data_IF_930749032764
#
_entry.id   IF_930749032764
#
_cell.length_a   1.000
_cell.length_b   1.000
_cell.length_c   1.000
_cell.angle_alpha   90.00
_cell.angle_beta   90.00
_cell.angle_gamma   90.00
#
_symmetry.space_group_name_H-M   'P 1'
#
loop_
_entity.id
_entity.type
_entity.pdbx_description
1 polymer ?
#
# COMPACT_ATOMS: atom_id res chain seq x y z
N UNK A 1 12.92 -24.44 -2.18
CA UNK A 1 12.47 -23.23 -0.69
C UNK A 1 11.55 -22.47 -2.07
N UNK A 2 10.30 -21.89 -1.52
CA UNK A 2 9.42 -21.40 -2.31
C UNK A 2 9.79 -19.88 -2.64
N UNK A 3 10.22 -19.57 -3.33
CA UNK A 3 10.69 -17.64 -3.79
C UNK A 3 8.50 -16.97 -3.49
N UNK A 4 9.34 -15.89 -2.78
CA UNK A 4 8.30 -15.33 -2.54
C UNK A 4 8.16 -14.25 -3.56
N UNK A 5 7.27 -13.46 -4.55
CA UNK A 5 7.65 -12.51 -5.33
C UNK A 5 6.97 -11.20 -4.75
N UNK A 6 7.73 -10.40 -4.38
CA UNK A 6 7.40 -8.76 -4.08
C UNK A 6 7.53 -8.35 -4.87
N UNK A 7 6.26 -7.46 -5.16
CA UNK A 7 5.09 -6.80 -6.72
C UNK A 7 5.49 -5.52 -6.23
N UNK A 8 6.44 -4.69 -6.63
CA UNK A 8 7.03 -3.05 -6.00
C UNK A 8 7.70 -2.67 -6.97
N UNK A 9 7.49 -1.49 -7.58
CA UNK A 9 7.95 -0.77 -8.67
C UNK A 9 9.02 0.22 -7.40
N UNK A 10 9.15 -0.05 -6.10
CA UNK A 10 9.89 0.80 -5.63
C UNK A 10 11.01 0.01 -4.82
N UNK A 11 12.32 -0.19 -5.43
CA UNK A 11 13.47 -0.95 -5.07
C UNK A 11 13.86 -0.38 -3.11
N UNK A 12 13.35 0.37 -2.76
CA UNK A 12 13.78 0.34 -1.48
C UNK A 12 12.86 -0.07 -0.08
N UNK A 13 11.70 -0.10 -0.60
CA UNK A 13 10.47 -1.33 -0.02
C UNK A 13 10.71 -3.30 -0.49
N UNK A 14 11.79 -3.14 -0.94
CA UNK A 14 12.46 -4.59 -1.03
C UNK A 14 13.59 -5.20 0.58
N UNK A 15 14.31 -3.97 0.34
CA UNK A 15 15.12 -4.18 1.76
C UNK A 15 14.54 -4.25 3.30
N UNK A 16 13.43 -3.19 3.46
CA UNK A 16 12.92 -3.34 4.53
C UNK A 16 11.87 -5.00 4.54
N UNK A 17 11.44 -5.11 3.39
CA UNK A 17 10.48 -6.63 3.83
C UNK A 17 11.74 -7.79 3.87
N UNK A 18 13.00 -7.25 3.31
CA UNK A 18 13.89 -8.77 3.73
C UNK A 18 13.84 -8.41 4.92
N UNK A 19 14.59 -7.10 5.69
CA UNK A 19 14.48 -7.19 6.80
C UNK A 19 13.73 -7.74 7.92
N UNK A 20 12.46 -7.75 7.42
CA UNK A 20 11.26 -7.72 8.57
C UNK A 20 11.08 -9.43 8.36
N UNK A 21 11.11 -10.37 7.12
CA UNK A 21 10.99 -11.57 6.68
C UNK A 21 12.27 -12.26 7.75
N UNK A 22 13.28 -11.39 7.44
CA UNK A 22 14.58 -12.54 7.49
C UNK A 22 14.86 -13.90 6.54
N UNK A 23 15.04 -14.59 7.02
CA UNK A 23 15.77 -15.84 6.02
C UNK A 23 14.79 -16.83 6.37
N UNK A 24 13.34 -16.31 6.59
CA UNK A 24 12.52 -17.65 6.65
C UNK A 24 11.82 -17.57 5.44
N UNK A 25 12.18 -17.01 4.33
CA UNK A 25 11.66 -16.51 3.11
C UNK A 25 12.46 -15.96 2.15
N UNK A 26 12.69 -16.96 0.82
CA UNK A 26 13.53 -15.91 -0.20
C UNK A 26 12.30 -15.18 -0.63
N UNK A 27 12.72 -13.58 -0.66
CA UNK A 27 12.05 -12.97 -1.48
C UNK A 27 13.08 -11.75 -2.25
N UNK A 28 12.37 -12.66 -3.63
CA UNK A 28 12.74 -11.37 -5.02
C UNK A 28 11.83 -10.59 -5.53
N UNK A 29 11.91 -9.44 -6.02
CA UNK A 29 11.51 -8.59 -6.56
C UNK A 29 11.37 -8.57 -8.33
N UNK A 30 9.63 -8.54 -8.34
CA UNK A 30 9.02 -8.30 -9.63
C UNK A 30 8.24 -7.24 -10.25
N UNK A 31 8.87 -6.13 -11.21
CA UNK A 31 7.92 -5.42 -12.11
C UNK A 31 7.16 -6.08 -12.24
N UNK A 32 5.56 -5.82 -12.16
CA UNK A 32 4.54 -6.31 -12.52
C UNK A 32 3.92 -5.40 -13.41
N UNK A 33 3.55 -4.72 -14.15
CA UNK A 33 2.24 -3.79 -14.43
C UNK A 33 1.17 -4.08 -14.30
N UNK A 34 0.38 -4.00 -13.47
CA UNK A 34 -0.86 -4.60 -12.66
C UNK A 34 -1.58 -2.86 -12.85
N UNK A 35 -3.15 -2.88 -13.76
CA UNK A 35 -3.76 -1.82 -13.48
C UNK A 35 -4.48 -1.97 -12.07
N UNK A 36 -4.38 -0.54 -11.49
CA UNK A 36 -5.17 -0.09 -10.27
C UNK A 36 -6.33 -0.05 -10.58
N UNK A 37 -7.17 -1.12 -9.95
CA UNK A 37 -8.83 -0.35 -9.10
C UNK A 37 -8.95 0.99 -8.65
N UNK A 38 -10.14 1.35 -8.39
CA UNK A 38 -10.37 2.54 -7.76
C UNK A 38 -11.36 1.94 -6.26
N UNK A 39 -11.34 1.66 -4.95
CA UNK A 39 -12.27 1.43 -3.94
C UNK A 39 -11.10 1.74 -2.83
N UNK A 40 -11.91 0.86 -1.72
CA UNK A 40 -10.70 1.04 -0.65
C UNK A 40 -9.85 0.11 -0.49
N UNK A 41 -8.81 0.26 0.36
CA UNK A 41 -7.49 0.40 0.40
C UNK A 41 -7.09 -1.63 0.17
N UNK A 42 -8.61 -1.78 0.54
CA UNK A 42 -8.61 -3.43 0.98
C UNK A 42 -9.08 -3.90 -0.07
N UNK A 43 -9.70 -3.27 -1.02
CA UNK A 43 -10.33 -4.21 -2.61
C UNK A 43 -9.39 -3.49 -3.55
N UNK A 44 -8.46 -2.53 -3.47
CA UNK A 44 -7.18 -2.80 -4.23
C UNK A 44 -6.37 -3.32 -4.28
N UNK A 45 -5.98 -3.43 -2.95
CA UNK A 45 -4.81 -4.11 -2.37
C UNK A 45 -5.03 -5.73 -3.05
N UNK A 46 -6.46 -6.40 -2.38
CA UNK A 46 -6.91 -7.62 -3.17
C UNK A 46 -6.51 -8.02 -4.78
N UNK A 47 -7.10 -6.80 -5.36
CA UNK A 47 -7.47 -7.16 -7.09
C UNK A 47 -6.09 -6.62 -7.46
N UNK A 48 -4.95 -6.45 -6.89
CA UNK A 48 -3.57 -6.40 -7.42
C UNK A 48 -2.83 -7.22 -6.89
N UNK A 49 -3.01 -7.92 -5.71
CA UNK A 49 -2.54 -9.04 -5.40
C UNK A 49 -3.11 -10.11 -6.59
N UNK A 50 -4.18 -10.12 -6.50
CA UNK A 50 -4.80 -11.18 -7.62
C UNK A 50 -4.49 -11.26 -8.61
N UNK A 51 -4.00 -10.11 -9.44
CA UNK A 51 -3.85 -9.90 -11.03
C UNK A 51 -2.50 -10.19 -10.97
N UNK A 52 -1.70 -9.76 -9.93
CA UNK A 52 -0.36 -10.22 -9.85
C UNK A 52 0.48 -11.82 -9.50
N UNK A 53 -0.59 -12.19 -9.04
CA UNK A 53 -0.81 -13.59 -8.58
C UNK A 53 -0.72 -14.21 -10.11
N UNK A 54 -1.92 -13.96 -11.36
CA UNK A 54 -2.29 -14.32 -12.56
C UNK A 54 -0.61 -14.15 -13.21
N UNK A 55 -0.19 -13.11 -13.40
CA UNK A 55 1.04 -12.66 -14.23
C UNK A 55 1.83 -13.67 -13.63
N UNK A 56 2.66 -13.45 -12.56
CA UNK A 56 3.30 -14.56 -12.16
C UNK A 56 3.67 -16.06 -12.30
N UNK A 57 2.45 -16.44 -12.21
CA UNK A 57 2.32 -18.16 -11.47
C UNK A 57 2.27 -18.34 -10.55
N UNK A 58 2.74 -17.74 -10.00
CA UNK A 58 2.72 -18.07 -8.08
C UNK A 58 2.74 -17.18 -6.79
N UNK A 59 3.59 -17.56 -5.78
CA UNK A 59 3.38 -17.01 -5.11
C UNK A 59 3.84 -15.37 -4.88
N UNK A 60 2.57 -14.42 -4.32
CA UNK A 60 3.27 -13.26 -4.48
C UNK A 60 2.48 -12.40 -3.44
N UNK A 61 3.82 -11.34 -2.87
CA UNK A 61 3.27 -10.32 -1.68
C UNK A 61 3.37 -8.79 -2.86
N UNK A 62 2.22 -7.67 -2.54
CA UNK A 62 2.12 -6.55 -3.08
C UNK A 62 1.92 -5.86 -1.72
N UNK A 63 2.16 -4.79 -1.61
CA UNK A 63 2.11 -3.74 -0.43
C UNK A 63 1.14 -2.02 -1.70
N UNK A 64 0.47 -1.58 -0.44
CA UNK A 64 -0.28 -0.11 -0.59
C UNK A 64 -0.10 0.50 0.51
N UNK A 65 -0.27 1.68 0.31
CA UNK A 65 -0.10 2.78 1.56
C UNK A 65 -1.59 3.85 0.88
N UNK A 66 -2.03 3.71 2.27
CA UNK A 66 -2.91 4.86 2.83
C UNK A 66 -2.61 6.31 3.32
N UNK A 67 -3.24 7.31 3.50
CA UNK A 67 -3.09 8.53 4.43
C UNK A 67 -4.73 8.94 4.20
N UNK A 68 -5.03 8.03 5.57
CA UNK A 68 -6.72 8.42 5.81
C UNK A 68 -6.73 9.77 6.89
N UNK A 69 -7.18 10.58 6.11
CA UNK A 69 -7.80 11.97 6.93
C UNK A 69 -9.04 12.15 7.86
N UNK A 70 -8.97 11.86 8.96
CA UNK A 70 -10.39 11.74 10.27
C UNK A 70 -11.24 13.04 9.54
N UNK A 71 -10.79 14.17 9.47
CA UNK A 71 -11.93 15.22 8.77
C UNK A 71 -12.34 14.87 7.69
N UNK A 72 -11.71 14.07 6.91
CA UNK A 72 -12.25 13.73 4.95
C UNK A 72 -12.36 12.10 5.51
N UNK A 73 -12.84 11.58 6.26
CA UNK A 73 -13.79 10.45 6.72
C UNK A 73 -12.65 9.16 6.19
N UNK A 74 -11.58 9.48 5.91
CA UNK A 74 -10.80 8.43 5.77
C UNK A 74 -10.05 8.79 3.85
N UNK A 75 -10.75 10.12 3.65
CA UNK A 75 -9.70 10.34 2.57
C UNK A 75 -8.34 10.97 2.66
N UNK A 76 -7.88 11.41 1.44
CA UNK A 76 -7.49 10.67 0.42
C UNK A 76 -7.13 8.96 0.55
N UNK A 77 -7.18 8.42 1.14
CA UNK A 77 -6.95 7.18 1.31
C UNK A 77 -5.98 6.57 0.60
N UNK A 78 -6.29 5.63 -0.47
CA UNK A 78 -5.72 4.79 -1.05
C UNK A 78 -4.79 5.95 -2.39
N UNK A 79 -5.69 7.10 -2.85
CA UNK A 79 -5.43 7.97 -3.78
C UNK A 79 -4.01 8.82 -2.99
N UNK A 80 -3.49 8.86 -2.15
CA UNK A 80 -3.02 9.61 -1.58
C UNK A 80 -1.81 9.84 -2.21
N UNK A 81 -0.72 8.90 -3.55
CA UNK A 81 0.25 9.51 -4.35
C UNK A 81 -0.23 10.51 -5.23
N UNK A 82 -1.43 10.16 -5.97
CA UNK A 82 -1.98 11.42 -6.78
C UNK A 82 -2.06 12.59 -6.40
N UNK A 83 -2.58 12.62 -4.97
CA UNK A 83 -2.85 13.91 -4.25
C UNK A 83 -1.59 14.75 -3.69
N UNK A 84 -0.48 13.88 -3.54
CA UNK A 84 0.92 14.57 -2.90
C UNK A 84 1.05 15.14 -4.49
N UNK A 85 1.24 14.56 -5.62
CA UNK A 85 2.07 14.61 -6.56
C UNK A 85 1.62 15.97 -7.34
N UNK A 86 -0.06 16.25 -7.27
CA UNK A 86 -0.74 17.35 -7.77
C UNK A 86 -0.48 18.21 -6.46
N UNK A 87 -0.85 18.24 -4.90
CA UNK A 87 -0.97 19.52 -4.35
C UNK A 87 0.81 19.62 -3.60
N UNK A 88 1.62 18.02 -3.78
CA UNK A 88 2.39 18.48 -2.72
C UNK A 88 2.03 18.62 -1.55
N UNK A 89 3.22 18.26 -0.66
CA UNK A 89 3.42 18.33 0.99
C UNK A 89 2.30 20.19 1.66
N UNK A 90 2.72 20.56 1.05
CA UNK A 90 2.25 22.08 1.47
C UNK A 90 0.39 22.06 1.17
N UNK A 91 -0.14 22.03 -0.08
CA UNK A 91 -1.23 21.90 -0.39
C UNK A 91 -2.08 21.40 0.07
N UNK A 92 -1.45 19.05 0.58
CA UNK A 92 -2.02 18.14 1.86
C UNK A 92 -2.20 19.22 3.15
N UNK A 93 -1.97 19.93 3.60
CA UNK A 93 -1.56 20.22 4.89
C UNK A 93 -2.89 21.02 4.96
N UNK A 94 -2.69 21.75 3.60
CA UNK A 94 -3.85 23.10 3.52
C UNK A 94 -5.42 22.62 3.29
N UNK A 95 -5.47 21.52 2.78
CA UNK A 95 -6.82 20.92 2.85
C UNK A 95 -7.35 20.50 4.26
N UNK A 96 -6.64 20.23 4.95
CA UNK A 96 -7.39 20.59 6.78
C UNK A 96 -7.61 21.58 7.01
N UNK A 97 -7.12 22.91 6.54
CA UNK A 97 -7.61 24.35 7.24
C UNK A 97 -8.41 24.65 7.63
N UNK A 98 -9.87 24.07 7.34
CA UNK A 98 -11.40 24.44 7.32
C UNK A 98 -11.38 23.57 8.88
N UNK A 99 -10.71 22.80 8.92
CA UNK A 99 -11.11 21.56 10.19
C UNK A 99 -10.02 21.77 11.67
N UNK A 100 -10.78 21.24 12.40
CA UNK A 100 -9.65 21.29 14.14
C UNK A 100 -9.25 20.52 14.13
N UNK A 101 -9.55 19.60 13.33
CA UNK A 101 -9.31 18.01 13.26
C UNK A 101 -8.27 17.55 12.28
N UNK A 102 -6.96 17.68 12.78
CA UNK A 102 -5.65 17.83 11.99
C UNK A 102 -5.40 15.49 11.75
N UNK A 103 -6.17 14.95 13.08
CA UNK A 103 -5.61 13.57 12.61
C UNK A 103 -5.84 13.02 11.48
N UNK A 104 -5.14 12.00 11.66
CA UNK A 104 -5.29 11.27 10.71
C UNK A 104 -4.50 9.49 10.45
N UNK A 105 -4.87 8.82 9.95
CA UNK A 105 -3.83 7.43 9.78
C UNK A 105 -3.01 6.97 8.81
N UNK A 106 -1.67 6.54 8.72
CA UNK A 106 -0.93 6.36 8.01
C UNK A 106 -1.26 4.63 7.51
N UNK A 107 -1.72 4.02 6.80
CA UNK A 107 -1.82 2.32 6.71
C UNK A 107 -1.36 2.17 5.87
N UNK A 108 -0.40 0.74 5.96
CA UNK A 108 0.13 0.15 5.13
C UNK A 108 -0.52 -1.22 4.85
N UNK A 109 -0.73 -1.65 3.71
CA UNK A 109 -1.82 -2.83 3.63
C UNK A 109 -0.77 -3.76 3.02
N UNK A 110 -0.31 -4.88 3.04
CA UNK A 110 -0.07 -6.32 2.45
C UNK A 110 -1.13 -7.25 2.07
N UNK A 111 -0.70 -7.59 0.62
CA UNK A 111 -1.57 -8.64 0.14
C UNK A 111 -0.91 -10.00 0.08
N UNK A 112 -0.96 -11.07 0.32
CA UNK A 112 -0.48 -12.26 0.18
C UNK A 112 -1.41 -13.50 -1.15
N UNK A 113 -0.89 -13.99 -1.90
CA UNK A 113 -1.45 -15.14 -2.08
C UNK A 113 -0.31 -16.37 -2.43
N UNK A 114 -0.54 -17.40 -2.16
CA UNK A 114 0.20 -18.69 -2.77
C UNK A 114 0.54 -18.73 -4.27
N UNK A 115 -1.08 -18.35 -5.12
CA UNK A 115 -0.60 -18.69 -6.72
C UNK A 115 -2.14 -18.09 -7.33
N UNK A 116 -2.32 -18.16 -8.33
CA UNK A 116 -3.45 -17.75 -9.20
C UNK A 116 -4.47 -19.00 -8.54
N UNK A 117 -6.17 -18.22 -8.63
CA UNK A 117 -6.98 -18.61 -8.41
C UNK A 117 -7.09 -18.72 -6.82
N UNK A 118 -6.14 -18.22 -5.49
CA UNK A 118 -6.42 -18.59 -4.18
C UNK A 118 -6.75 -16.76 -3.91
N UNK A 119 -7.44 -17.04 -3.04
CA UNK A 119 -8.03 -15.26 -2.41
C UNK A 119 -6.82 -14.71 -1.93
N UNK A 120 -6.26 -13.59 -1.99
CA UNK A 120 -5.34 -12.97 -1.34
C UNK A 120 -5.97 -12.53 0.22
N UNK A 121 -4.49 -12.84 0.99
CA UNK A 121 -5.31 -12.73 2.25
C UNK A 121 -4.50 -11.41 2.72
N UNK A 122 -5.22 -10.36 3.54
CA UNK A 122 -4.47 -8.97 4.03
C UNK A 122 -3.75 -9.02 5.43
N UNK A 123 -2.75 -7.81 5.36
CA UNK A 123 -2.49 -7.82 6.86
C UNK A 123 -1.86 -6.39 6.58
N UNK A 124 -2.51 -5.72 7.67
CA UNK A 124 -2.76 -4.13 7.71
C UNK A 124 -1.93 -3.66 8.79
N UNK A 125 -1.36 -2.30 8.82
CA UNK A 125 -0.84 -1.61 9.53
C UNK A 125 -1.06 -0.68 10.05
N UNK A 126 -1.41 0.12 10.80
CA UNK A 126 -1.81 1.27 11.09
C UNK A 126 -1.23 2.20 12.11
N UNK A 127 -0.78 3.28 11.44
CA UNK A 127 0.21 4.78 12.53
C UNK A 127 -1.35 5.40 12.79
N UNK A 128 -1.34 5.98 13.42
CA UNK A 128 -1.74 7.60 14.06
C UNK A 128 -1.08 8.44 14.12
N UNK A 129 -1.41 9.25 12.94
CA UNK A 129 -0.34 10.75 13.02
C UNK A 129 -1.57 11.99 12.62
N UNK A 130 -0.65 13.11 12.66
CA UNK A 130 -1.24 14.76 12.91
C UNK A 130 -0.41 15.21 11.91
N UNK A 131 -0.72 15.79 11.07
CA UNK A 131 -0.72 16.89 10.17
C UNK A 131 -0.28 18.01 10.48
N UNK A 132 0.88 18.60 10.76
CA UNK A 132 1.53 20.10 11.75
C UNK A 132 2.29 20.69 10.68
N UNK A 133 1.66 21.99 10.36
CA UNK A 133 3.04 22.91 9.07
C UNK A 133 4.03 22.99 10.10
N UNK A 134 5.54 22.94 9.10
CA UNK A 134 6.46 23.56 9.28
C UNK A 134 6.61 25.49 8.42
#
# INVERSE_FOLDING_TARGET
MKTLNFITGNKNKLSEVRAILGETVVVDNKSVDVPEIQGTIEEIAKEKCRRAADAVGGPVLTEDTALEFHAYKGLPGPYIKSFLEALGHEGLNKMLDSFDDRSAEAVCTFAFSNGPGEEPLIFQGRTLVCLSFS
#
